data_IF_766139861064
#
_entry.id   IF_766139861064
#
_cell.length_a   1.000
_cell.length_b   1.000
_cell.length_c   1.000
_cell.angle_alpha   90.00
_cell.angle_beta   90.00
_cell.angle_gamma   90.00
#
_symmetry.space_group_name_H-M   'P 1'
#
loop_
_entity.id
_entity.type
_entity.pdbx_description
1 polymer ?
#
# COMPACT_ATOMS: atom_id res chain seq x y z
N UNK A 1 -14.32 26.38 14.51
CA UNK A 1 -12.98 26.41 14.84
C UNK A 1 -12.38 24.72 15.18
N UNK A 2 -11.11 24.41 13.52
CA UNK A 2 -11.50 23.01 13.97
C UNK A 2 -10.20 22.49 14.76
N UNK A 3 -10.61 22.47 15.75
CA UNK A 3 -10.10 21.83 16.78
C UNK A 3 -8.46 20.99 16.76
N UNK A 4 -7.72 20.69 17.06
CA UNK A 4 -6.09 20.34 16.84
C UNK A 4 -6.25 18.85 17.43
N UNK A 5 -6.78 18.16 17.47
CA UNK A 5 -7.06 17.18 17.83
C UNK A 5 -6.04 15.44 17.16
N UNK A 6 -5.58 15.98 15.83
CA UNK A 6 -4.69 15.03 14.94
C UNK A 6 -3.41 15.55 15.93
N UNK A 7 -2.98 16.66 16.43
CA UNK A 7 -1.42 16.79 17.03
C UNK A 7 -1.47 16.39 18.23
N UNK A 8 -2.67 15.66 18.92
CA UNK A 8 -2.67 14.54 20.34
C UNK A 8 -2.55 13.53 19.95
N UNK A 9 -3.07 12.84 18.54
CA UNK A 9 -3.17 11.24 17.86
C UNK A 9 -1.61 11.06 17.69
N UNK A 10 -0.55 12.13 16.97
CA UNK A 10 0.69 11.55 16.03
C UNK A 10 1.76 11.94 17.77
N UNK A 11 1.36 12.76 18.66
CA UNK A 11 2.15 12.72 19.71
C UNK A 11 1.79 11.27 20.63
N UNK A 12 0.80 10.52 20.82
CA UNK A 12 0.61 9.08 21.63
C UNK A 12 1.40 7.97 20.25
N UNK A 13 0.84 8.27 18.71
CA UNK A 13 1.38 7.55 18.11
C UNK A 13 3.03 7.05 18.00
N UNK A 14 3.87 8.45 18.10
CA UNK A 14 5.22 8.03 17.89
C UNK A 14 6.08 7.90 19.71
N UNK A 15 5.11 7.89 20.88
CA UNK A 15 5.36 7.29 22.00
C UNK A 15 5.27 5.79 22.50
N UNK A 16 4.40 5.59 21.57
CA UNK A 16 4.04 3.92 21.59
C UNK A 16 4.92 3.20 20.57
N UNK A 17 5.05 3.56 19.67
CA UNK A 17 6.04 2.65 18.52
C UNK A 17 7.26 2.74 19.28
N UNK A 18 7.70 3.61 19.96
CA UNK A 18 9.24 3.90 20.63
C UNK A 18 9.41 2.62 21.67
N UNK A 19 7.83 2.92 22.81
CA UNK A 19 7.97 1.85 23.73
C UNK A 19 7.67 0.19 23.36
N UNK A 20 7.02 -0.05 22.00
CA UNK A 20 6.94 -0.87 21.65
C UNK A 20 8.69 -1.69 21.07
N UNK A 21 9.50 -0.69 20.20
CA UNK A 21 11.07 -1.10 19.79
C UNK A 21 11.65 -1.17 21.08
N UNK A 22 11.68 -0.33 22.39
CA UNK A 22 11.82 -0.65 23.22
C UNK A 22 11.84 -1.93 24.16
N UNK A 23 10.46 -2.26 23.96
CA UNK A 23 10.13 -4.11 24.80
C UNK A 23 10.98 -5.44 23.86
N UNK A 24 10.76 -4.94 22.60
CA UNK A 24 11.11 -5.94 21.47
C UNK A 24 12.73 -5.56 21.72
N UNK A 25 13.80 -5.23 21.79
CA UNK A 25 14.95 -5.21 22.04
C UNK A 25 15.23 -5.31 23.38
N UNK A 26 14.85 -5.31 24.54
CA UNK A 26 14.77 -5.46 25.48
C UNK A 26 15.12 -7.08 25.86
N UNK A 27 13.37 -7.71 24.94
CA UNK A 27 13.58 -9.29 24.46
C UNK A 27 14.73 -10.04 24.11
N UNK A 28 15.39 -9.70 23.49
CA UNK A 28 16.68 -9.68 22.32
C UNK A 28 18.40 -10.60 21.96
N UNK A 29 18.64 -9.21 23.27
CA UNK A 29 19.98 -9.16 23.70
C UNK A 29 19.86 -8.78 25.19
N UNK A 30 20.63 -9.94 25.96
CA UNK A 30 21.23 -9.64 27.55
C UNK A 30 22.78 -8.55 26.86
N UNK A 31 22.66 -7.61 27.62
CA UNK A 31 23.48 -6.18 27.48
C UNK A 31 23.40 -5.66 26.44
N UNK A 32 23.35 -4.01 26.75
CA UNK A 32 23.86 -3.07 26.38
C UNK A 32 23.38 -1.83 27.30
N UNK A 33 24.41 -0.96 27.53
CA UNK A 33 24.53 0.33 28.89
C UNK A 33 23.35 1.64 28.19
N UNK A 34 22.69 2.28 28.53
CA UNK A 34 21.55 3.76 28.42
C UNK A 34 22.88 4.79 27.68
N UNK A 35 22.15 5.53 26.70
CA UNK A 35 22.97 6.66 25.94
C UNK A 35 21.87 7.55 26.04
N UNK A 36 23.01 8.32 26.47
CA UNK A 36 21.89 9.97 27.78
C UNK A 36 21.69 10.52 26.60
N UNK A 37 20.35 10.79 26.90
CA UNK A 37 19.28 11.71 26.15
C UNK A 37 18.72 12.49 27.32
N UNK A 38 20.11 13.91 27.09
CA UNK A 38 19.76 14.83 28.13
C UNK A 38 20.85 15.89 27.19
N UNK A 39 20.65 16.11 26.17
CA UNK A 39 20.90 17.61 25.59
C UNK A 39 20.38 17.74 24.00
N UNK A 40 18.95 17.86 24.33
CA UNK A 40 18.23 18.74 23.11
C UNK A 40 16.56 19.23 23.34
N UNK A 41 16.92 19.95 24.49
CA UNK A 41 16.37 21.36 25.01
C UNK A 41 16.76 22.61 24.56
N UNK A 42 17.54 23.51 23.77
CA UNK A 42 17.40 24.79 24.20
C UNK A 42 18.11 25.01 22.68
N UNK A 43 17.15 25.93 21.94
CA UNK A 43 17.39 26.58 20.48
C UNK A 43 16.02 27.12 20.03
N UNK A 44 15.45 27.94 20.79
CA UNK A 44 14.77 29.04 19.93
C UNK A 44 15.46 29.70 19.17
N UNK A 45 15.38 29.35 17.89
CA UNK A 45 15.67 30.97 17.06
C UNK A 45 14.86 31.20 15.70
N UNK A 46 14.70 32.37 15.96
CA UNK A 46 13.72 33.50 15.30
C UNK A 46 13.26 33.45 13.69
N UNK A 47 12.52 33.57 12.77
CA UNK A 47 12.64 33.54 11.97
C UNK A 47 12.57 34.75 11.39
N UNK A 48 13.76 35.18 10.61
CA UNK A 48 13.84 36.17 9.50
C UNK A 48 13.00 35.56 8.50
N UNK A 49 12.76 36.97 7.19
CA UNK A 49 12.60 36.72 6.35
C UNK A 49 13.65 36.41 5.28
N UNK A 50 13.64 35.13 4.89
CA UNK A 50 14.47 35.22 3.50
C UNK A 50 13.77 35.54 2.19
N UNK A 51 14.58 36.57 1.55
CA UNK A 51 14.01 37.25 0.11
C UNK A 51 14.56 36.27 -0.94
N UNK A 52 13.76 35.45 -1.51
CA UNK A 52 13.76 34.90 -2.35
C UNK A 52 14.07 35.47 -3.51
N UNK A 53 15.82 35.17 -4.26
CA UNK A 53 16.01 35.42 -5.25
C UNK A 53 15.56 34.36 -6.58
N UNK A 54 14.76 34.92 -7.32
CA UNK A 54 14.15 34.65 -8.67
C UNK A 54 15.16 33.87 -9.06
N UNK A 55 15.44 32.31 -9.35
CA UNK A 55 16.33 31.80 -10.39
C UNK A 55 15.25 31.78 -11.54
N UNK A 56 15.75 32.93 -12.51
CA UNK A 56 15.22 32.26 -14.11
C UNK A 56 15.62 31.00 -14.57
N UNK A 57 14.89 30.03 -14.44
CA UNK A 57 14.94 28.95 -15.56
C UNK A 57 14.55 29.21 -17.01
N UNK A 58 15.54 29.29 -17.80
CA UNK A 58 15.83 29.40 -19.31
C UNK A 58 14.92 27.83 -19.72
N UNK A 59 13.79 28.26 -19.94
CA UNK A 59 13.29 26.88 -20.37
C UNK A 59 13.43 26.45 -21.90
N UNK A 60 14.73 25.64 -22.15
CA UNK A 60 14.51 25.38 -23.54
C UNK A 60 13.67 23.98 -23.73
N UNK A 61 12.53 24.61 -25.09
CA UNK A 61 12.16 23.86 -25.50
C UNK A 61 12.67 22.19 -25.75
N UNK A 62 12.37 20.99 -25.40
CA UNK A 62 12.84 19.64 -25.80
C UNK A 62 12.38 19.68 -27.18
N UNK A 63 13.53 19.37 -28.39
CA UNK A 63 13.12 18.89 -29.58
C UNK A 63 11.97 18.01 -30.03
N UNK A 64 11.23 17.62 -30.79
CA UNK A 64 10.18 16.89 -31.09
C UNK A 64 10.92 15.38 -31.36
N UNK A 65 12.57 15.14 -30.87
CA UNK A 65 13.18 13.72 -31.57
C UNK A 65 13.73 13.52 -30.05
N UNK A 66 14.00 14.18 -29.16
CA UNK A 66 14.13 14.07 -27.60
C UNK A 66 12.80 13.42 -27.02
N UNK A 67 11.91 14.31 -27.22
CA UNK A 67 10.55 14.12 -26.94
C UNK A 67 10.10 12.76 -27.15
N UNK A 68 10.11 11.84 -28.28
CA UNK A 68 9.73 10.89 -28.86
C UNK A 68 10.28 9.55 -28.22
N UNK A 69 11.86 9.83 -28.06
CA UNK A 69 12.49 8.97 -27.67
C UNK A 69 12.01 8.84 -25.68
N UNK A 70 11.98 10.22 -25.30
CA UNK A 70 11.42 9.68 -23.97
C UNK A 70 10.06 9.23 -23.59
N UNK A 71 9.10 9.21 -24.28
CA UNK A 71 8.06 8.63 -24.85
C UNK A 71 8.34 7.22 -25.23
N UNK A 72 8.89 6.66 -26.01
CA UNK A 72 9.29 5.34 -26.18
C UNK A 72 9.94 4.91 -25.18
N UNK A 73 11.17 5.30 -24.66
CA UNK A 73 12.07 4.39 -23.45
C UNK A 73 10.79 4.39 -22.28
N UNK A 74 9.89 5.35 -21.96
CA UNK A 74 8.38 4.97 -20.98
C UNK A 74 7.51 4.24 -21.30
N UNK A 75 7.27 4.12 -22.78
CA UNK A 75 6.35 2.97 -22.69
C UNK A 75 6.87 1.28 -22.44
N UNK A 76 8.56 1.54 -23.26
CA UNK A 76 9.39 0.16 -23.15
C UNK A 76 9.77 -0.87 -21.96
N UNK A 77 9.41 0.80 -20.97
CA UNK A 77 9.60 0.36 -19.75
C UNK A 77 8.31 -0.09 -19.30
N UNK A 78 7.55 0.87 -19.33
CA UNK A 78 5.72 0.27 -19.13
C UNK A 78 5.55 -1.35 -19.78
N UNK A 79 5.79 -1.26 -20.48
CA UNK A 79 5.51 -2.64 -21.28
C UNK A 79 6.33 -3.83 -20.19
N UNK A 80 7.69 -4.12 -20.52
CA UNK A 80 8.50 -4.84 -18.87
C UNK A 80 7.87 -5.14 -18.06
N UNK A 81 7.31 -3.76 -17.30
CA UNK A 81 7.00 -3.74 -15.99
C UNK A 81 5.46 -5.02 -15.90
N UNK A 82 4.66 -4.26 -16.98
CA UNK A 82 3.06 -5.12 -17.19
C UNK A 82 3.62 -6.92 -17.28
N UNK A 83 4.63 -7.72 -18.37
CA UNK A 83 5.39 -8.89 -18.44
C UNK A 83 5.86 -9.33 -17.05
N UNK A 84 6.43 -8.53 -16.31
CA UNK A 84 7.04 -8.81 -14.78
C UNK A 84 6.03 -9.27 -14.19
N UNK A 85 4.89 -8.59 -13.87
CA UNK A 85 3.77 -8.30 -12.81
C UNK A 85 3.32 -9.42 -13.06
N UNK A 86 2.59 -9.36 -14.59
CA UNK A 86 1.91 -11.07 -14.63
C UNK A 86 2.81 -12.21 -14.59
N UNK A 87 4.18 -12.49 -14.94
CA UNK A 87 4.59 -12.95 -14.44
C UNK A 87 5.35 -14.02 -13.03
N UNK A 88 5.38 -12.58 -12.15
CA UNK A 88 5.34 -12.65 -10.72
C UNK A 88 4.38 -12.73 -10.06
N UNK A 89 2.88 -12.51 -10.52
CA UNK A 89 1.50 -12.69 -9.62
C UNK A 89 1.35 -14.09 -10.39
N UNK A 90 1.66 -14.39 -11.35
CA UNK A 90 1.32 -16.18 -11.71
C UNK A 90 2.20 -17.12 -10.75
N UNK A 91 3.25 -16.90 -11.58
CA UNK A 91 4.80 -17.87 -10.74
C UNK A 91 5.35 -17.61 -9.31
N UNK A 92 5.22 -16.50 -8.75
CA UNK A 92 6.00 -15.91 -7.97
C UNK A 92 7.12 -15.26 -8.13
N UNK A 93 8.07 -14.90 -7.71
CA UNK A 93 9.32 -14.09 -7.61
C UNK A 93 10.13 -15.04 -8.17
N UNK A 94 10.45 -15.82 -7.24
CA UNK A 94 11.99 -17.11 -6.91
C UNK A 94 11.65 -17.63 -8.81
N UNK A 95 10.65 -17.98 -9.03
CA UNK A 95 10.21 -19.12 -10.40
C UNK A 95 10.14 -18.39 -11.90
N UNK A 96 10.56 -17.15 -11.65
CA UNK A 96 9.97 -15.93 -12.54
C UNK A 96 11.64 -15.26 -13.33
N UNK A 97 12.13 -15.75 -14.48
CA UNK A 97 13.68 -14.70 -14.31
C UNK A 97 13.15 -13.77 -15.74
N UNK A 98 15.02 -13.11 -15.66
CA UNK A 98 14.46 -11.34 -16.25
C UNK A 98 14.64 -12.33 -18.24
N UNK A 99 14.81 -13.82 -18.52
CA UNK A 99 14.34 -14.37 -19.37
C UNK A 99 13.19 -14.18 -19.94
N UNK A 100 12.36 -15.18 -18.77
CA UNK A 100 10.88 -15.32 -19.19
C UNK A 100 10.20 -14.09 -19.34
N UNK A 101 10.52 -12.85 -18.56
CA UNK A 101 10.23 -11.46 -18.98
C UNK A 101 10.30 -11.08 -20.36
N UNK A 102 11.06 -10.63 -20.62
CA UNK A 102 11.57 -10.58 -21.96
C UNK A 102 11.46 -11.38 -23.31
N UNK A 103 10.89 -12.87 -22.98
CA UNK A 103 10.54 -13.67 -23.78
C UNK A 103 9.42 -13.39 -24.42
N UNK A 104 8.47 -12.86 -23.42
CA UNK A 104 6.84 -12.36 -23.42
C UNK A 104 6.60 -11.07 -24.37
N UNK A 105 7.65 -10.57 -24.47
CA UNK A 105 7.35 -9.16 -25.31
C UNK A 105 8.41 -9.30 -26.66
N UNK A 106 8.86 -10.27 -27.35
CA UNK A 106 9.62 -10.66 -28.26
C UNK A 106 11.13 -9.15 -27.97
N UNK A 107 11.29 -8.85 -26.84
CA UNK A 107 12.67 -7.96 -27.08
C UNK A 107 13.86 -8.62 -26.42
N UNK A 108 14.67 -8.07 -27.22
CA UNK A 108 16.18 -8.52 -26.90
C UNK A 108 16.43 -8.27 -25.75
N UNK A 109 17.36 -8.81 -24.98
CA UNK A 109 17.97 -9.10 -23.16
C UNK A 109 18.52 -7.46 -23.04
N UNK A 110 19.29 -7.39 -24.32
CA UNK A 110 19.52 -5.78 -23.68
C UNK A 110 18.41 -4.74 -23.78
N UNK A 111 17.27 -4.83 -24.06
CA UNK A 111 16.53 -3.91 -23.83
C UNK A 111 15.82 -3.84 -22.44
N UNK A 112 15.66 -5.04 -21.86
CA UNK A 112 15.44 -5.00 -20.40
C UNK A 112 16.69 -4.27 -19.33
N UNK A 113 18.19 -4.61 -19.94
CA UNK A 113 19.41 -4.00 -19.21
C UNK A 113 19.46 -2.35 -18.82
N UNK A 114 18.77 -1.59 -20.58
CA UNK A 114 18.66 -0.39 -20.69
C UNK A 114 17.61 -0.01 -19.23
N UNK A 115 16.87 -0.38 -18.86
CA UNK A 115 15.68 -0.33 -18.11
C UNK A 115 15.86 -0.88 -16.56
N UNK A 116 16.61 -2.21 -16.20
CA UNK A 116 16.40 -2.87 -14.85
C UNK A 116 17.52 -3.27 -14.78
N UNK A 117 18.89 -3.15 -13.83
CA UNK A 117 19.98 -4.07 -13.64
C UNK A 117 19.71 -5.55 -13.28
N UNK A 118 18.55 -5.65 -12.48
CA UNK A 118 18.52 -6.82 -11.97
C UNK A 118 17.02 -7.00 -11.23
N UNK A 119 16.76 -8.35 -11.21
CA UNK A 119 15.48 -8.75 -10.93
C UNK A 119 14.76 -8.14 -9.63
N UNK A 120 15.49 -7.58 -8.59
CA UNK A 120 15.36 -6.71 -7.53
C UNK A 120 14.81 -5.45 -8.21
N UNK A 121 15.61 -4.84 -9.42
CA UNK A 121 15.34 -3.90 -9.42
C UNK A 121 13.55 -3.34 -10.21
N UNK A 122 13.32 -4.64 -10.69
CA UNK A 122 11.87 -4.51 -11.40
C UNK A 122 11.03 -4.74 -9.72
N UNK A 123 10.92 -5.87 -9.15
CA UNK A 123 10.31 -6.02 -7.72
C UNK A 123 10.36 -4.32 -7.32
N UNK A 124 11.20 -4.19 -6.73
CA UNK A 124 10.83 -2.28 -6.78
C UNK A 124 10.05 -1.50 -6.99
N UNK A 125 10.63 -1.43 -8.25
CA UNK A 125 9.87 -0.90 -9.63
C UNK A 125 8.02 -1.09 -9.48
N UNK A 126 8.04 -2.22 -9.33
CA UNK A 126 6.42 -2.89 -9.17
C UNK A 126 5.63 -2.40 -7.67
N UNK A 127 6.75 -3.02 -6.77
CA UNK A 127 6.04 -1.89 -5.32
C UNK A 127 5.91 -0.81 -5.20
N UNK A 128 6.73 -0.10 -5.50
CA UNK A 128 6.69 1.46 -5.58
C UNK A 128 5.40 1.86 -6.20
N UNK A 129 5.13 1.35 -7.57
CA UNK A 129 3.97 1.97 -8.37
C UNK A 129 2.64 1.43 -7.46
N UNK A 130 2.41 -0.03 -6.99
CA UNK A 130 1.59 -0.25 -6.33
C UNK A 130 1.29 0.25 -5.05
N UNK A 131 2.38 0.89 -4.51
CA UNK A 131 2.17 1.47 -3.04
C UNK A 131 1.87 3.05 -3.43
N UNK A 132 2.29 4.17 -4.20
CA UNK A 132 1.25 4.70 -4.99
C UNK A 132 -0.06 5.09 -5.29
N UNK A 133 -0.83 3.63 -5.58
CA UNK A 133 -1.48 3.23 -5.73
C UNK A 133 -2.48 2.84 -4.48
N UNK A 134 -2.09 2.63 -3.67
CA UNK A 134 -2.41 2.41 -2.52
C UNK A 134 -2.63 3.20 -1.90
N UNK A 135 -1.96 4.39 -1.67
CA UNK A 135 -1.93 5.44 -1.10
C UNK A 135 -3.09 6.39 -1.75
N UNK A 136 -3.24 6.49 -2.72
CA UNK A 136 -4.39 7.12 -3.47
C UNK A 136 -5.60 6.70 -3.02
N UNK A 137 -5.49 5.04 -3.32
CA UNK A 137 -6.99 4.73 -2.77
C UNK A 137 -7.54 4.75 -1.23
N UNK A 138 -6.29 5.12 -0.03
CA UNK A 138 -6.78 5.32 0.81
C UNK A 138 -7.15 6.69 0.89
N UNK A 139 -6.55 7.51 0.57
CA UNK A 139 -6.79 9.44 0.12
C UNK A 139 -8.43 9.48 -0.40
N UNK A 140 -8.79 8.67 -1.25
CA UNK A 140 -9.77 8.88 -2.16
C UNK A 140 -11.35 8.12 -0.84
N UNK A 141 -10.63 7.08 -0.41
CA UNK A 141 -11.52 6.59 0.55
C UNK A 141 -11.49 7.25 2.13
N UNK A 142 -10.81 7.88 2.19
CA UNK A 142 -11.46 8.91 3.60
C UNK A 142 -11.84 9.99 2.82
N UNK A 143 -11.84 10.70 2.16
CA UNK A 143 -12.71 11.89 1.37
C UNK A 143 -13.95 11.83 1.48
N UNK A 144 -14.00 10.03 0.61
CA UNK A 144 -15.75 10.07 0.38
C UNK A 144 -16.12 9.14 1.63
N UNK A 145 -15.89 8.96 3.13
CA UNK A 145 -16.53 8.38 3.77
C UNK A 145 -16.57 9.10 4.75
N UNK A 146 -17.71 9.28 5.72
CA UNK A 146 -17.61 9.83 7.13
C UNK A 146 -17.99 9.06 8.60
N UNK A 147 -17.43 7.72 8.20
CA UNK A 147 -17.51 7.27 9.43
C UNK A 147 -16.65 5.98 9.25
N UNK A 148 -16.15 4.94 10.38
CA UNK A 148 -15.12 4.20 10.07
C UNK A 148 -15.70 3.13 9.90
N UNK A 149 -16.79 2.23 9.53
CA UNK A 149 -16.99 1.08 9.43
C UNK A 149 -17.42 1.25 7.93
N UNK A 150 -17.68 3.09 7.50
CA UNK A 150 -18.33 3.01 5.94
C UNK A 150 -16.57 3.28 5.33
N UNK A 151 -15.61 4.09 6.05
CA UNK A 151 -14.49 3.22 5.77
C UNK A 151 -13.83 2.29 5.20
N UNK A 152 -14.17 1.52 6.59
CA UNK A 152 -13.65 0.14 6.30
C UNK A 152 -14.09 -1.21 5.20
N UNK A 153 -15.59 -0.50 5.15
CA UNK A 153 -16.27 -1.37 4.41
C UNK A 153 -15.59 -1.04 2.74
N UNK A 154 -15.47 0.06 2.28
CA UNK A 154 -15.36 1.10 1.09
C UNK A 154 -13.45 0.36 1.04
N UNK A 155 -12.67 0.37 1.70
CA UNK A 155 -11.40 0.20 1.51
C UNK A 155 -11.36 -1.04 1.10
N UNK A 156 -12.05 -1.95 1.91
CA UNK A 156 -11.74 -3.37 1.74
C UNK A 156 -12.78 -3.81 0.17
N UNK A 157 -13.65 -3.74 -0.29
CA UNK A 157 -14.18 -3.43 -0.96
C UNK A 157 -13.49 -2.98 -2.39
N UNK A 158 -12.76 -2.33 -2.12
CA UNK A 158 -12.34 -1.62 -2.97
C UNK A 158 -10.85 -2.36 -3.66
N UNK A 159 -10.08 -2.46 -2.49
CA UNK A 159 -8.94 -3.38 -2.60
C UNK A 159 -9.14 -5.24 -3.23
N UNK A 160 -9.96 -5.67 -2.59
CA UNK A 160 -10.63 -6.43 -3.82
C UNK A 160 -11.04 -6.54 -5.26
N UNK A 161 -11.69 -5.16 -5.35
CA UNK A 161 -12.26 -5.12 -6.80
C UNK A 161 -11.20 -4.25 -7.98
N UNK A 162 -10.28 -3.73 -7.06
CA UNK A 162 -8.53 -3.39 -8.17
C UNK A 162 -8.10 -4.51 -8.65
N UNK A 163 -8.93 -5.46 -8.99
CA UNK A 163 -8.43 -6.99 -10.03
C UNK A 163 -8.00 -6.32 -11.18
N UNK A 164 -9.28 -5.02 -11.70
CA UNK A 164 -9.24 -4.78 -13.62
C UNK A 164 -8.23 -3.91 -14.03
N UNK A 165 -7.25 -3.58 -12.98
CA UNK A 165 -6.44 -2.31 -13.60
C UNK A 165 -5.16 -3.04 -14.11
N UNK A 166 -4.98 -4.24 -13.81
CA UNK A 166 -3.47 -4.61 -14.66
C UNK A 166 -2.94 -6.18 -13.56
N UNK A 167 -1.61 -6.83 -14.09
CA UNK A 167 -1.60 -7.82 -13.03
C UNK A 167 -0.64 -6.87 -11.79
N UNK A 168 -0.77 -6.12 -11.27
CA UNK A 168 0.56 -5.19 -10.38
C UNK A 168 -0.13 -5.79 -9.11
N UNK A 169 -1.34 -5.37 -8.87
CA UNK A 169 -1.87 -5.71 -7.32
C UNK A 169 -2.00 -7.37 -6.53
N UNK A 170 -1.53 -8.06 -7.82
CA UNK A 170 -1.62 -9.62 -7.39
C UNK A 170 0.36 -9.54 -7.50
N UNK A 171 1.10 -9.39 -8.25
CA UNK A 171 2.76 -9.00 -8.26
C UNK A 171 3.05 -8.62 -6.75
N UNK A 172 2.46 -7.58 -6.36
CA UNK A 172 2.80 -6.85 -5.30
C UNK A 172 2.57 -8.17 -4.13
N UNK A 173 1.22 -8.56 -4.23
CA UNK A 173 0.72 -9.36 -3.18
C UNK A 173 1.62 -9.97 -3.09
N UNK A 174 1.90 -11.12 -3.88
CA UNK A 174 2.92 -11.96 -4.24
C UNK A 174 3.97 -11.88 -3.84
N UNK A 175 4.52 -10.48 -3.82
CA UNK A 175 6.08 -10.20 -3.42
C UNK A 175 6.10 -9.96 -1.97
N UNK A 176 5.42 -9.52 -1.60
CA UNK A 176 4.78 -9.59 0.01
C UNK A 176 4.83 -10.40 0.95
N UNK A 177 4.33 -11.22 0.58
CA UNK A 177 4.10 -12.67 0.80
C UNK A 177 5.41 -13.43 0.56
N UNK A 178 6.44 -13.52 0.09
CA UNK A 178 7.59 -13.75 -0.12
C UNK A 178 8.37 -12.97 -0.15
N UNK A 179 8.36 -12.04 0.80
CA UNK A 179 9.52 -10.65 1.19
C UNK A 179 10.03 -11.72 2.57
N UNK A 180 9.46 -12.60 3.46
CA UNK A 180 10.22 -12.97 4.68
C UNK A 180 11.68 -13.77 3.88
N UNK A 181 11.39 -14.49 3.31
CA UNK A 181 12.17 -16.00 2.64
C UNK A 181 12.96 -15.19 1.37
N UNK A 182 12.75 -14.15 0.95
CA UNK A 182 13.78 -14.00 -0.20
C UNK A 182 15.12 -13.37 0.00
N UNK A 183 16.37 -13.58 -0.52
CA UNK A 183 17.30 -12.59 -0.18
C UNK A 183 17.63 -11.37 -0.81
N UNK A 184 16.70 -10.80 -0.83
CA UNK A 184 16.66 -9.40 -1.43
C UNK A 184 15.62 -8.22 -0.45
N UNK A 185 16.42 -7.39 -0.79
CA UNK A 185 15.32 -6.04 0.40
C UNK A 185 14.67 -5.46 -0.57
N UNK A 186 13.03 -5.60 -0.18
CA UNK A 186 12.01 -4.91 -1.15
C UNK A 186 11.65 -4.05 0.21
N UNK A 187 10.95 -2.70 -1.07
CA UNK A 187 10.22 -1.02 -0.11
C UNK A 187 9.10 -1.94 0.75
N UNK A 188 8.84 -1.11 1.76
CA UNK A 188 7.98 -1.52 3.42
C UNK A 188 6.73 -0.71 2.59
N UNK A 189 5.63 -1.40 2.50
CA UNK A 189 4.31 -0.79 2.64
C UNK A 189 3.96 0.72 2.54
N UNK A 190 3.27 2.08 2.41
CA UNK A 190 3.01 3.20 2.57
C UNK A 190 2.60 3.28 4.22
N UNK A 191 1.82 1.96 3.88
CA UNK A 191 1.00 1.99 5.72
C UNK A 191 0.69 0.25 6.19
N UNK A 192 0.65 0.08 7.54
CA UNK A 192 0.09 -1.45 7.61
C UNK A 192 -1.19 -1.24 7.63
N UNK A 193 -1.55 -2.37 6.90
CA UNK A 193 -3.10 -2.75 7.11
C UNK A 193 -3.62 -3.28 8.73
N UNK A 194 -3.28 -3.48 9.39
CA UNK A 194 -3.69 -3.61 10.66
C UNK A 194 -3.92 -2.24 11.25
N UNK A 195 -2.77 -1.13 11.01
CA UNK A 195 -3.40 0.14 11.62
C UNK A 195 -4.08 0.81 10.80
N UNK A 196 -4.34 0.66 9.52
CA UNK A 196 -5.45 1.33 8.96
C UNK A 196 -6.25 0.93 9.64
N UNK A 197 -6.81 -0.44 9.36
CA UNK A 197 -8.00 -1.38 9.92
C UNK A 197 -8.34 -1.00 11.53
N UNK A 198 -7.43 -0.82 12.14
CA UNK A 198 -7.79 -0.30 13.73
C UNK A 198 -7.95 1.32 14.11
N UNK A 199 -7.57 2.30 12.87
CA UNK A 199 -7.57 3.02 12.73
C UNK A 199 -9.53 3.66 12.30
N UNK A 200 -10.13 3.26 11.33
CA UNK A 200 -11.39 2.66 11.29
C UNK A 200 -12.20 2.43 12.29
N UNK A 201 -11.66 1.44 12.98
CA UNK A 201 -12.11 0.94 14.48
C UNK A 201 -12.33 1.57 15.24
N UNK A 202 -11.59 2.62 15.51
CA UNK A 202 -11.17 3.62 16.41
C UNK A 202 -12.31 4.76 16.15
N UNK A 203 -12.67 5.16 14.89
CA UNK A 203 -13.63 5.99 14.51
C UNK A 203 -14.74 5.71 14.84
N UNK A 204 -15.08 4.04 14.70
CA UNK A 204 -16.41 3.38 14.70
C UNK A 204 -16.75 3.29 16.37
N UNK A 205 -15.79 3.07 16.63
CA UNK A 205 -15.94 3.32 18.33
C UNK A 205 -16.77 4.39 19.09
N UNK A 206 -15.56 5.58 18.32
CA UNK A 206 -16.28 7.10 18.79
C UNK A 206 -17.29 7.51 18.23
N UNK A 207 -18.34 6.71 16.96
CA UNK A 207 -19.29 6.62 16.61
C UNK A 207 -20.70 6.12 17.31
N UNK A 208 -19.79 5.05 17.91
CA UNK A 208 -21.15 4.06 18.40
C UNK A 208 -21.59 3.00 17.39
N UNK A 209 -21.03 2.67 16.78
CA UNK A 209 -21.09 1.70 15.24
C UNK A 209 -20.92 0.44 15.74
N UNK A 210 -19.82 0.35 16.39
CA UNK A 210 -19.50 -0.97 17.06
C UNK A 210 -19.86 -1.19 18.96
N UNK A 211 -19.65 -2.04 19.07
CA UNK A 211 -19.75 -2.47 20.50
C UNK A 211 -18.98 -1.79 21.22
N UNK A 212 -18.89 -1.10 22.21
CA UNK A 212 -17.80 -0.99 23.45
C UNK A 212 -17.13 -1.50 23.93
N UNK A 213 -17.31 -2.96 24.27
CA UNK A 213 -16.58 -4.15 24.68
C UNK A 213 -15.51 -4.71 23.48
N UNK A 214 -15.64 -4.32 22.12
CA UNK A 214 -14.25 -4.51 21.18
C UNK A 214 -13.16 -4.10 21.85
N UNK A 215 -12.02 -5.12 21.64
CA UNK A 215 -10.79 -4.76 21.42
C UNK A 215 -10.35 -4.83 20.00
N UNK A 216 -9.88 -3.31 20.15
CA UNK A 216 -9.46 -3.06 18.36
C UNK A 216 -8.41 -3.62 18.18
N UNK A 217 -7.37 -3.71 18.65
CA UNK A 217 -6.09 -4.74 18.00
C UNK A 217 -5.91 -6.27 17.53
N UNK A 218 -6.80 -6.96 18.27
CA UNK A 218 -7.67 -8.40 18.42
C UNK A 218 -8.32 -8.16 16.74
N UNK A 219 -9.52 -7.34 17.36
CA UNK A 219 -10.16 -7.39 16.19
C UNK A 219 -9.86 -6.64 14.45
N UNK A 220 -8.35 -5.75 14.36
CA UNK A 220 -8.02 -5.32 13.25
C UNK A 220 -7.04 -6.29 12.94
N UNK A 221 -6.41 -7.44 13.30
CA UNK A 221 -5.46 -8.40 13.24
C UNK A 221 -6.63 -9.64 12.45
N UNK A 222 -7.76 -9.88 13.04
CA UNK A 222 -8.37 -10.99 12.67
C UNK A 222 -9.21 -10.20 11.60
N UNK A 223 -9.79 -9.29 11.39
CA UNK A 223 -10.10 -8.64 10.00
C UNK A 223 -9.12 -8.74 8.65
N UNK A 224 -8.14 -8.15 9.19
CA UNK A 224 -6.88 -8.61 8.04
C UNK A 224 -6.43 -9.54 7.71
N UNK A 225 -6.12 -10.95 8.51
CA UNK A 225 -5.96 -12.25 8.34
C UNK A 225 -7.28 -12.84 7.82
N UNK A 226 -8.35 -12.61 8.14
CA UNK A 226 -9.58 -13.11 7.23
C UNK A 226 -9.39 -12.75 5.86
N UNK A 227 -9.67 -11.13 5.61
CA UNK A 227 -9.20 -10.80 4.59
C UNK A 227 -8.02 -11.50 3.75
N UNK A 228 -6.68 -11.20 4.28
CA UNK A 228 -5.85 -12.32 3.55
C UNK A 228 -5.98 -13.82 3.20
N UNK A 229 -6.66 -14.35 4.02
CA UNK A 229 -7.58 -15.69 3.46
C UNK A 229 -7.67 -15.69 2.47
N UNK A 230 -9.29 -14.80 2.62
CA UNK A 230 -9.34 -14.36 0.82
C UNK A 230 -8.87 -14.50 -0.28
N UNK A 231 -7.44 -14.03 -0.06
CA UNK A 231 -7.24 -13.45 -1.24
C UNK A 231 -6.17 -14.80 -1.57
N UNK A 232 -5.41 -15.21 -0.56
CA UNK A 232 -5.23 -16.61 -0.40
C UNK A 232 -5.98 -17.70 -1.27
N UNK A 233 -6.58 -17.67 -0.94
CA UNK A 233 -7.69 -18.66 -1.53
C UNK A 233 -7.92 -18.57 -3.09
N UNK A 234 -7.79 -17.41 -4.17
CA UNK A 234 -7.63 -16.90 -4.80
C UNK A 234 -6.59 -17.81 -5.72
N UNK A 235 -5.08 -17.90 -4.89
CA UNK A 235 -4.13 -18.71 -5.27
C UNK A 235 -4.54 -19.92 -5.55
N UNK A 236 -4.95 -20.83 -4.63
CA UNK A 236 -5.66 -21.93 -4.95
C UNK A 236 -6.63 -22.28 -5.83
N UNK A 237 -7.40 -21.65 -6.09
CA UNK A 237 -8.98 -21.12 -6.39
C UNK A 237 -9.32 -20.32 -7.47
N UNK A 238 -8.16 -20.01 -8.41
CA UNK A 238 -8.20 -19.18 -9.61
C UNK A 238 -10.12 -18.33 -9.97
N UNK A 239 -10.76 -19.80 -9.94
CA UNK A 239 -12.01 -19.37 -10.93
C UNK A 239 -13.77 -18.91 -10.05
N UNK A 240 -12.75 -18.83 -8.53
CA UNK A 240 -13.80 -18.27 -7.41
C UNK A 240 -14.04 -16.77 -7.75
N UNK A 241 -15.09 -16.53 -7.78
CA UNK A 241 -15.97 -15.37 -6.67
C UNK A 241 -15.26 -14.93 -5.42
N UNK A 242 -14.00 -14.46 -5.68
CA UNK A 242 -13.88 -13.97 -4.19
C UNK A 242 -14.39 -12.54 -3.56
N UNK A 243 -15.44 -11.78 -4.25
CA UNK A 243 -16.04 -10.44 -3.49
C UNK A 243 -16.92 -11.46 -2.79
N UNK A 244 -17.95 -12.21 -3.44
CA UNK A 244 -18.67 -13.28 -2.70
C UNK A 244 -18.61 -13.92 -1.67
N UNK A 245 -17.34 -14.72 -1.85
CA UNK A 245 -16.72 -15.18 -0.52
C UNK A 245 -15.97 -14.30 0.54
N UNK A 246 -15.45 -12.86 0.11
CA UNK A 246 -15.37 -11.81 0.83
C UNK A 246 -16.39 -11.01 1.89
N UNK A 247 -17.68 -11.15 0.95
CA UNK A 247 -18.84 -10.53 2.06
C UNK A 247 -19.21 -11.78 2.71
N UNK A 248 -19.25 -12.79 2.50
CA UNK A 248 -19.86 -13.90 3.97
C UNK A 248 -18.73 -13.82 4.86
N UNK A 249 -17.14 -14.07 5.04
CA UNK A 249 -16.22 -13.45 5.97
C UNK A 249 -16.50 -11.96 6.26
N UNK A 250 -16.60 -10.96 5.65
CA UNK A 250 -16.40 -9.69 6.44
C UNK A 250 -18.05 -9.30 7.22
N UNK A 251 -18.84 -10.30 6.75
CA UNK A 251 -20.22 -10.18 7.51
C UNK A 251 -20.23 -10.84 9.16
N UNK A 252 -19.70 -12.19 8.89
CA UNK A 252 -19.03 -12.48 10.00
C UNK A 252 -18.07 -11.79 11.00
N UNK A 253 -17.04 -10.71 10.66
CA UNK A 253 -15.97 -9.96 11.06
C UNK A 253 -17.43 -8.93 11.54
N UNK A 254 -17.86 -8.56 11.30
CA UNK A 254 -18.93 -7.19 11.11
C UNK A 254 -20.15 -7.73 12.45
N UNK A 255 -20.58 -8.79 12.54
CA UNK A 255 -20.99 -9.62 13.15
C UNK A 255 -20.44 -9.34 14.86
N UNK A 256 -19.51 -10.33 14.55
CA UNK A 256 -18.20 -10.20 15.85
C UNK A 256 -17.89 -8.55 16.56
N UNK A 257 -17.70 -7.19 15.79
CA UNK A 257 -17.79 -5.85 16.07
C UNK A 257 -19.40 -5.62 16.78
N UNK A 258 -20.72 -6.48 16.92
CA UNK A 258 -21.80 -5.97 17.38
C UNK A 258 -22.75 -5.27 16.56
N UNK A 259 -22.34 -5.21 15.23
CA UNK A 259 -22.79 -4.68 13.95
C UNK A 259 -24.22 -5.79 13.66
N UNK A 260 -25.48 -5.26 13.94
CA UNK A 260 -26.83 -6.01 14.06
C UNK A 260 -27.20 -6.80 12.91
N UNK A 261 -26.78 -5.52 11.41
CA UNK A 261 -27.31 -5.74 10.00
C UNK A 261 -26.11 -5.32 8.87
N UNK A 262 -25.05 -6.43 9.19
CA UNK A 262 -23.43 -6.57 8.47
C UNK A 262 -24.15 -6.10 7.20
N UNK A 263 -24.97 -7.60 6.47
CA UNK A 263 -25.04 -7.15 5.02
C UNK A 263 -26.11 -6.24 4.59
N UNK A 264 -26.43 -5.57 4.93
CA UNK A 264 -27.81 -4.01 4.67
C UNK A 264 -25.77 -2.90 4.64
N UNK A 265 -25.38 -3.34 5.39
CA UNK A 265 -23.67 -2.11 5.47
C UNK A 265 -23.25 -2.63 3.96
N UNK A 266 -22.90 -4.17 3.60
CA UNK A 266 -21.98 -4.75 3.16
C UNK A 266 -23.10 -3.91 1.46
N UNK A 267 -24.02 -4.51 1.40
CA UNK A 267 -24.89 -4.21 0.37
C UNK A 267 -24.65 -2.35 0.03
N UNK A 268 -24.84 -1.15 0.79
CA UNK A 268 -24.71 -0.60 0.72
C UNK A 268 -23.49 0.72 0.17
N UNK A 269 -22.60 -0.14 0.95
CA UNK A 269 -21.33 0.68 0.68
C UNK A 269 -20.38 0.08 -0.48
N UNK A 270 -20.40 0.49 -1.10
CA UNK A 270 -19.47 0.09 -2.48
C UNK A 270 -17.99 0.33 -2.90
N UNK A 271 -17.26 -0.40 -3.50
CA UNK A 271 -16.06 -0.10 -3.90
C UNK A 271 -16.07 1.05 -4.99
N UNK A 272 -15.00 1.92 -4.67
CA UNK A 272 -14.87 2.76 -5.79
C UNK A 272 -14.08 2.85 -6.63
N UNK A 273 -13.98 3.89 -7.62
CA UNK A 273 -13.27 3.24 -8.96
C UNK A 273 -11.77 4.29 -8.73
N UNK A 274 -11.38 3.37 -8.76
CA UNK A 274 -9.70 3.93 -8.72
C UNK A 274 -8.93 4.56 -10.07
N UNK A 275 -8.04 5.69 -10.36
CA UNK A 275 -8.11 5.93 -11.95
C UNK A 275 -7.07 4.80 -12.24
N UNK A 276 -6.76 4.30 -13.21
CA UNK A 276 -5.62 3.86 -13.92
C UNK A 276 -4.26 3.82 -13.47
N UNK A 277 -3.34 2.76 -13.44
CA UNK A 277 -1.96 2.96 -13.01
C UNK A 277 -1.70 3.75 -14.17
N UNK A 278 -0.75 4.68 -13.77
CA UNK A 278 0.25 5.53 -14.19
C UNK A 278 1.07 4.91 -15.62
N UNK A 279 1.51 3.30 -14.63
CA UNK A 279 2.29 1.87 -15.34
C UNK A 279 1.37 2.36 -17.06
N UNK A 280 0.02 1.77 -16.68
CA UNK A 280 -0.95 1.11 -17.70
C UNK A 280 -0.92 2.18 -18.78
N UNK A 281 -1.18 3.66 -18.02
CA UNK A 281 -1.08 4.67 -19.16
C UNK A 281 -0.49 5.05 -20.15
N UNK A 282 1.05 4.99 -19.84
CA UNK A 282 2.29 4.89 -20.60
C UNK A 282 2.73 3.33 -21.24
N UNK A 283 2.04 2.52 -21.17
CA UNK A 283 1.75 1.34 -22.09
C UNK A 283 0.88 1.37 -23.26
N UNK A 284 -0.34 2.47 -23.08
CA UNK A 284 -1.09 2.34 -24.31
C UNK A 284 -0.75 3.84 -25.14
N UNK A 285 0.54 4.90 -24.24
CA UNK A 285 0.96 5.61 -25.44
C UNK A 285 1.68 5.70 -26.78
#
# INVERSE_FOLDING_TARGET
MRDRRWMRWMRWAVSSAAEAATRLTAHASGKVSPLQWGQLESGRHEMTPRTYRRVETHSARPTAAASHRSVQAARTRAELLHAAATAIGERGYEATSLADITAVLHKPKTALRYHFDTKADIATALLETEFERWETMHELVDDTNRTGLAGLITMMRTFLADRGTGPYQRAAISLLLDAPVLDVTLPTPPFSARQLVAEYLIEALEDREIDSAIEVQTASEGIVDATLGVVLRYRLEPMVDLEDKAESIWSWSLMGLGVKRPHALLEKYRAIALPPHDIETKRLL
#
